data_IF_815686257372
#
_entry.id   IF_815686257372
#
_cell.length_a   1.000
_cell.length_b   1.000
_cell.length_c   1.000
_cell.angle_alpha   90.00
_cell.angle_beta   90.00
_cell.angle_gamma   90.00
#
_symmetry.space_group_name_H-M   'P 1'
#
loop_
_entity.id
_entity.type
_entity.pdbx_description
1 polymer ?
#
# COMPACT_ATOMS: atom_id res chain seq x y z
N UNK A 1 -45.32 17.08 -44.81
CA UNK A 1 -46.21 18.40 -44.24
C UNK A 1 -44.87 19.35 -43.36
N UNK A 2 -44.02 20.21 -43.82
CA UNK A 2 -42.80 20.47 -43.74
C UNK A 2 -43.07 22.56 -43.46
N UNK A 3 -42.65 23.15 -42.38
CA UNK A 3 -42.18 24.20 -42.12
C UNK A 3 -41.01 24.66 -41.99
N UNK A 4 -39.82 25.38 -43.52
CA UNK A 4 -39.60 25.96 -43.54
C UNK A 4 -38.62 26.93 -42.24
N UNK A 5 -37.66 27.43 -42.80
CA UNK A 5 -36.41 27.68 -42.32
C UNK A 5 -36.72 29.44 -42.46
N UNK A 6 -36.34 30.17 -41.42
CA UNK A 6 -35.93 31.28 -41.78
C UNK A 6 -34.39 31.56 -42.27
N UNK A 7 -34.20 32.73 -43.10
CA UNK A 7 -33.36 33.10 -44.01
C UNK A 7 -32.22 34.20 -43.02
N UNK A 8 -30.64 33.65 -43.33
CA UNK A 8 -29.37 34.14 -42.78
C UNK A 8 -30.08 36.07 -42.98
N UNK A 9 -29.67 36.57 -41.45
CA UNK A 9 -28.58 38.12 -41.70
C UNK A 9 -27.49 37.96 -41.20
N UNK A 10 -27.01 38.29 -42.73
CA UNK A 10 -25.14 38.83 -42.32
C UNK A 10 -24.85 40.07 -41.18
N UNK A 11 -24.27 40.13 -39.96
CA UNK A 11 -23.77 41.13 -39.64
C UNK A 11 -22.26 40.67 -39.45
N UNK A 12 -21.41 41.43 -40.62
CA UNK A 12 -20.19 41.82 -40.42
C UNK A 12 -19.72 42.62 -39.72
N UNK A 13 -18.70 41.81 -38.18
CA UNK A 13 -18.18 42.68 -37.56
C UNK A 13 -16.92 42.04 -37.01
N UNK A 14 -15.44 42.84 -37.85
CA UNK A 14 -14.45 42.20 -37.22
C UNK A 14 -14.19 42.77 -35.42
N UNK A 15 -14.38 41.74 -34.23
CA UNK A 15 -14.07 41.86 -33.27
C UNK A 15 -12.74 41.97 -32.75
N UNK A 16 -11.72 43.58 -33.00
CA UNK A 16 -10.47 43.13 -32.55
C UNK A 16 -10.01 42.56 -31.79
N UNK A 17 -9.19 42.07 -32.56
CA UNK A 17 -7.73 41.10 -32.06
C UNK A 17 -7.43 42.31 -30.48
N UNK A 18 -7.23 42.20 -29.86
CA UNK A 18 -6.42 42.83 -28.77
C UNK A 18 -5.09 42.27 -28.34
N UNK A 19 -4.33 43.04 -29.27
CA UNK A 19 -3.05 42.91 -29.13
C UNK A 19 -2.71 42.87 -27.99
N UNK A 20 -2.60 41.79 -27.06
CA UNK A 20 -1.64 41.74 -25.53
C UNK A 20 -0.34 42.25 -25.73
N UNK A 21 -0.43 43.06 -25.46
CA UNK A 21 0.81 44.13 -25.33
C UNK A 21 1.96 43.44 -24.41
N UNK A 22 2.98 43.01 -24.77
CA UNK A 22 3.81 42.62 -24.00
C UNK A 22 3.94 42.26 -22.97
N UNK A 23 3.51 41.46 -22.23
CA UNK A 23 4.27 40.83 -21.21
C UNK A 23 5.39 41.29 -20.66
N UNK A 24 5.59 42.44 -20.44
CA UNK A 24 7.09 42.84 -19.57
C UNK A 24 7.35 42.19 -18.01
N UNK A 25 8.10 41.40 -18.53
CA UNK A 25 8.97 40.50 -17.22
C UNK A 25 9.40 41.58 -16.48
N UNK A 26 9.04 42.23 -15.83
CA UNK A 26 9.38 43.11 -14.75
C UNK A 26 10.92 42.52 -13.44
N UNK A 27 12.00 43.06 -13.24
CA UNK A 27 12.62 42.81 -12.50
C UNK A 27 12.08 42.29 -11.16
N UNK A 28 11.21 42.68 -11.08
CA UNK A 28 10.52 42.47 -9.31
C UNK A 28 10.10 41.11 -9.92
N UNK A 29 9.30 40.52 -10.97
CA UNK A 29 8.57 39.29 -11.40
C UNK A 29 9.54 37.84 -11.48
N UNK A 30 10.72 38.61 -11.81
CA UNK A 30 12.12 37.65 -11.89
C UNK A 30 11.84 37.74 -10.29
N UNK A 31 12.37 38.14 -9.48
CA UNK A 31 12.79 38.38 -7.77
C UNK A 31 11.85 37.52 -7.04
N UNK A 32 10.28 37.44 -7.45
CA UNK A 32 9.44 36.65 -6.82
C UNK A 32 9.08 35.83 -7.55
N UNK A 33 9.80 35.11 -8.47
CA UNK A 33 9.68 33.98 -9.20
C UNK A 33 10.88 32.90 -8.82
N UNK A 34 11.99 33.57 -8.30
CA UNK A 34 12.75 32.94 -7.78
C UNK A 34 12.51 32.95 -6.20
N UNK A 35 12.26 33.81 -5.12
CA UNK A 35 12.14 33.25 -3.85
C UNK A 35 10.77 32.25 -3.63
N UNK A 36 9.87 32.63 -4.24
CA UNK A 36 8.76 31.44 -5.14
C UNK A 36 9.18 30.26 -4.79
N UNK A 37 10.40 30.04 -6.20
CA UNK A 37 10.71 28.73 -6.23
C UNK A 37 12.15 28.70 -5.35
N UNK A 38 12.35 29.25 -4.45
CA UNK A 38 13.35 28.83 -3.44
C UNK A 38 12.61 28.29 -2.37
N UNK A 39 11.82 29.02 -2.30
CA UNK A 39 10.93 28.82 -0.80
C UNK A 39 10.23 27.33 -1.33
N UNK A 40 9.79 27.32 -2.25
CA UNK A 40 9.15 25.11 -2.06
C UNK A 40 9.86 24.82 -2.52
N UNK A 41 11.18 24.61 -2.73
CA UNK A 41 12.18 23.36 -2.69
C UNK A 41 13.10 23.15 -0.69
N UNK A 42 12.98 24.34 -0.46
CA UNK A 42 13.48 24.44 1.10
C UNK A 42 12.09 23.86 2.09
N UNK A 43 11.24 23.60 1.56
CA UNK A 43 10.12 23.55 2.13
C UNK A 43 10.12 21.76 2.24
N UNK A 44 10.52 21.47 0.63
CA UNK A 44 10.09 19.86 0.63
C UNK A 44 11.50 19.05 1.52
N UNK A 45 12.57 20.03 1.41
CA UNK A 45 14.06 19.45 2.23
C UNK A 45 13.36 18.97 3.70
N UNK A 46 12.84 19.96 4.16
CA UNK A 46 12.11 20.15 5.40
C UNK A 46 11.73 19.10 5.89
N UNK A 47 10.45 19.19 4.95
CA UNK A 47 9.82 18.04 5.45
C UNK A 47 9.91 16.66 5.34
N UNK A 48 10.71 16.38 4.35
CA UNK A 48 10.79 15.32 4.02
C UNK A 48 12.09 14.78 5.45
N UNK A 49 12.98 15.60 5.68
CA UNK A 49 14.14 15.60 6.81
C UNK A 49 13.10 15.49 8.19
N UNK A 50 11.90 16.43 8.62
CA UNK A 50 11.16 15.82 9.60
C UNK A 50 10.46 14.27 9.86
N UNK A 51 9.77 14.08 8.15
CA UNK A 51 9.14 12.64 8.47
C UNK A 51 10.17 11.59 8.73
N UNK A 52 11.49 11.49 8.32
CA UNK A 52 12.51 10.41 8.19
C UNK A 52 12.89 10.58 9.70
N UNK A 53 12.98 11.36 10.60
CA UNK A 53 13.54 11.92 11.49
C UNK A 53 12.32 11.16 12.78
N UNK A 54 11.18 11.36 12.33
CA UNK A 54 9.67 10.76 13.51
C UNK A 54 9.90 9.70 13.23
N UNK A 55 9.98 8.89 12.15
CA UNK A 55 10.30 7.14 11.78
C UNK A 55 11.40 6.56 12.80
N UNK A 56 12.74 6.87 11.82
CA UNK A 56 13.69 6.92 12.74
C UNK A 56 13.74 6.48 14.33
N UNK A 57 12.44 7.25 15.16
CA UNK A 57 12.70 7.56 16.60
C UNK A 57 11.68 6.64 16.87
N UNK A 58 10.70 5.68 16.00
CA UNK A 58 9.71 5.15 16.66
C UNK A 58 10.04 3.79 15.77
N UNK A 59 11.26 3.73 15.42
CA UNK A 59 11.50 2.30 14.60
C UNK A 59 11.69 1.16 15.80
N UNK A 60 12.22 1.39 16.75
CA UNK A 60 12.43 0.53 17.91
C UNK A 60 10.64 -0.54 18.36
N UNK A 61 10.23 0.97 18.18
CA UNK A 61 8.14 0.22 18.57
C UNK A 61 7.85 -1.05 17.52
N UNK A 62 7.78 0.02 15.96
CA UNK A 62 7.60 -0.94 15.32
C UNK A 62 8.50 -2.41 14.92
N UNK A 63 9.80 -2.36 15.39
CA UNK A 63 9.97 -3.43 15.91
C UNK A 63 9.26 -4.84 16.43
N UNK A 64 9.26 -4.36 17.93
CA UNK A 64 8.65 -4.63 18.72
C UNK A 64 7.84 -5.33 18.64
N UNK A 65 6.04 -4.47 17.64
CA UNK A 65 5.15 -4.80 17.62
C UNK A 65 4.89 -5.76 16.24
N UNK A 66 5.93 -5.69 15.40
CA UNK A 66 6.07 -6.57 14.38
C UNK A 66 6.48 -7.93 14.59
N UNK A 67 7.43 -7.70 15.38
CA UNK A 67 8.20 -9.24 16.03
C UNK A 67 7.07 -9.97 16.82
N UNK A 68 6.84 -9.46 17.54
CA UNK A 68 5.63 -9.81 18.41
C UNK A 68 4.20 -10.39 17.55
N UNK A 69 3.88 -9.91 16.48
CA UNK A 69 3.10 -10.62 16.34
C UNK A 69 3.45 -11.72 15.44
N UNK A 70 4.40 -11.98 15.25
CA UNK A 70 5.22 -13.66 14.46
C UNK A 70 5.18 -14.19 15.82
N UNK A 71 4.86 -14.17 16.69
CA UNK A 71 4.48 -15.15 18.05
C UNK A 71 3.92 -16.11 18.07
N UNK A 72 2.10 -15.53 17.76
CA UNK A 72 1.58 -16.51 17.19
C UNK A 72 1.49 -17.69 16.63
N UNK A 73 1.89 -17.26 15.15
CA UNK A 73 2.79 -17.68 14.05
C UNK A 73 3.33 -18.89 14.43
N UNK A 74 3.98 -18.70 15.43
CA UNK A 74 5.26 -19.97 16.04
C UNK A 74 4.35 -20.82 16.80
N UNK A 75 3.90 -19.91 18.22
CA UNK A 75 3.27 -20.89 18.84
C UNK A 75 2.35 -21.81 18.21
N UNK A 76 1.26 -21.49 17.01
CA UNK A 76 0.08 -22.08 16.51
C UNK A 76 0.91 -23.46 15.71
N UNK A 77 2.20 -22.93 14.89
CA UNK A 77 3.00 -23.58 13.89
C UNK A 77 3.51 -25.38 14.39
N UNK A 78 4.23 -24.73 15.93
CA UNK A 78 4.49 -25.56 16.60
C UNK A 78 3.74 -26.93 17.12
N UNK A 79 2.42 -26.27 17.70
CA UNK A 79 1.59 -26.75 17.84
C UNK A 79 1.25 -28.08 17.06
N UNK A 80 1.03 -27.60 16.05
CA UNK A 80 0.61 -28.18 14.45
C UNK A 80 1.63 -29.56 14.58
N UNK A 81 3.12 -29.03 14.31
CA UNK A 81 3.94 -29.93 13.94
C UNK A 81 4.31 -31.18 14.97
N UNK A 82 4.18 -30.69 16.23
CA UNK A 82 4.66 -31.76 17.91
C UNK A 82 3.60 -31.82 18.19
N UNK A 83 2.39 -31.69 18.25
CA UNK A 83 1.34 -32.08 19.04
C UNK A 83 0.82 -33.52 18.83
N UNK A 84 1.02 -34.48 19.37
CA UNK A 84 0.05 -35.59 19.22
C UNK A 84 -0.95 -36.04 19.33
N UNK A 85 -1.84 -35.17 20.22
CA UNK A 85 -3.16 -34.69 20.44
C UNK A 85 -3.76 -34.64 18.85
N UNK A 86 -4.62 -35.13 18.08
CA UNK A 86 -5.05 -34.63 16.86
C UNK A 86 -6.14 -33.52 17.11
N UNK A 87 -6.65 -33.35 18.60
CA UNK A 87 -7.95 -32.24 18.72
C UNK A 87 -6.77 -30.57 18.77
N UNK A 88 -5.88 -30.94 19.64
CA UNK A 88 -5.12 -29.79 19.82
C UNK A 88 -4.39 -29.24 18.01
N UNK A 89 -3.94 -30.54 17.47
CA UNK A 89 -3.54 -29.90 16.42
C UNK A 89 -4.37 -29.72 14.84
N UNK A 90 -5.42 -29.76 15.29
CA UNK A 90 -6.74 -29.46 14.69
C UNK A 90 -7.18 -28.12 14.83
N UNK A 91 -6.88 -27.61 15.99
CA UNK A 91 -7.15 -26.34 16.77
C UNK A 91 -6.23 -25.46 16.26
N UNK A 92 -4.81 -25.94 16.82
CA UNK A 92 -3.68 -25.33 16.02
C UNK A 92 -3.68 -25.12 14.90
N UNK A 93 -4.29 -25.67 13.70
CA UNK A 93 -3.87 -25.45 12.41
C UNK A 93 -4.96 -24.19 12.15
N UNK A 94 -5.93 -24.68 12.47
CA UNK A 94 -7.27 -23.51 12.24
C UNK A 94 -6.80 -22.62 13.01
N UNK A 95 -6.68 -22.66 13.87
CA UNK A 95 -6.17 -21.49 14.69
C UNK A 95 -5.17 -20.38 13.79
N UNK A 96 -3.80 -21.10 13.53
CA UNK A 96 -2.78 -20.75 12.28
C UNK A 96 -3.55 -19.89 10.69
N UNK A 97 -4.70 -21.34 10.65
CA UNK A 97 -4.93 -20.35 9.11
C UNK A 97 -5.61 -18.61 9.76
N UNK A 98 -6.85 -19.37 10.94
CA UNK A 98 -6.68 -17.96 10.92
C UNK A 98 -6.76 -16.17 11.19
N UNK A 99 -5.22 -16.40 12.19
CA UNK A 99 -4.26 -15.91 12.55
C UNK A 99 -4.23 -15.09 11.13
N UNK A 100 -3.42 -15.76 10.16
CA UNK A 100 -2.79 -15.83 8.91
C UNK A 100 -3.39 -14.83 8.27
N UNK A 101 -4.80 -15.09 8.27
CA UNK A 101 -5.91 -14.55 7.69
C UNK A 101 -6.24 -13.04 7.85
N UNK A 102 -6.48 -13.14 9.32
CA UNK A 102 -6.52 -11.56 9.65
C UNK A 102 -5.64 -10.83 9.98
N UNK A 103 -4.20 -11.62 10.06
CA UNK A 103 -3.05 -10.50 9.81
C UNK A 103 -2.86 -9.87 8.11
N UNK A 104 -3.42 -11.30 7.19
CA UNK A 104 -3.04 -10.46 5.56
C UNK A 104 -4.31 -9.76 5.18
N UNK A 105 -5.13 -9.59 5.82
CA UNK A 105 -6.24 -8.46 5.87
C UNK A 105 -6.17 -7.02 6.49
N UNK A 106 -5.02 -7.25 7.34
CA UNK A 106 -5.10 -5.95 8.09
C UNK A 106 -3.40 -5.28 7.00
N UNK A 107 -2.59 -6.03 6.75
CA UNK A 107 -2.05 -5.54 6.05
C UNK A 107 -2.47 -5.00 4.35
N UNK A 108 -3.79 -5.81 3.80
CA UNK A 108 -4.61 -4.74 3.16
C UNK A 108 -5.04 -3.70 3.64
N UNK A 109 -5.33 -3.73 4.92
CA UNK A 109 -6.30 -2.35 5.48
C UNK A 109 -4.87 -1.36 5.31
N UNK A 110 -3.31 -1.25 5.57
CA UNK A 110 -2.31 -0.67 5.65
C UNK A 110 -2.49 0.31 4.62
N UNK A 111 -2.73 -0.48 2.90
CA UNK A 111 -2.59 0.57 1.81
C UNK A 111 -3.84 1.56 1.88
N UNK A 112 -4.68 1.42 2.45
CA UNK A 112 -5.86 2.76 2.79
C UNK A 112 -5.51 3.88 3.37
N UNK A 113 -5.02 3.29 4.38
CA UNK A 113 -3.97 4.75 5.35
C UNK A 113 -3.16 5.36 4.39
N UNK A 114 -2.50 4.49 3.48
CA UNK A 114 -1.70 5.10 3.03
C UNK A 114 -2.06 6.20 1.77
N UNK A 115 -3.02 5.56 1.16
CA UNK A 115 -3.95 6.08 -0.09
C UNK A 115 -4.40 7.40 0.52
N UNK A 116 -5.15 7.57 1.66
CA UNK A 116 -5.42 8.68 2.50
C UNK A 116 -4.52 9.76 3.43
N UNK A 117 -3.45 9.06 2.95
CA UNK A 117 -2.39 10.17 4.06
C UNK A 117 -1.31 11.01 3.26
N UNK A 118 -1.17 10.23 2.06
CA UNK A 118 0.02 10.79 1.08
C UNK A 118 -0.28 11.54 0.33
N UNK A 119 -0.26 12.91 0.41
CA UNK A 119 -0.72 13.86 -0.41
C UNK A 119 -0.24 13.83 -2.06
N UNK A 120 0.80 13.58 -2.23
CA UNK A 120 1.41 13.82 -3.70
C UNK A 120 1.27 12.59 -4.02
N UNK A 121 0.48 11.65 -3.96
CA UNK A 121 0.06 10.17 -4.82
C UNK A 121 -0.23 10.54 -6.42
N UNK A 122 -0.04 10.05 -7.25
CA UNK A 122 -1.24 9.97 -8.49
C UNK A 122 -2.05 9.07 -8.55
N UNK A 123 -3.27 9.74 -9.48
CA UNK A 123 -4.40 9.16 -9.15
C UNK A 123 -4.66 7.58 -9.66
N UNK A 124 -4.15 7.23 -10.01
CA UNK A 124 -3.74 5.89 -10.43
C UNK A 124 -3.30 5.19 -9.41
N UNK A 125 -2.06 5.46 -8.67
CA UNK A 125 -1.29 4.86 -7.51
C UNK A 125 -2.48 4.97 -6.53
N UNK A 126 -2.98 6.24 -6.37
CA UNK A 126 -3.80 6.15 -4.60
C UNK A 126 -5.17 4.66 -5.52
N UNK A 127 -6.04 5.00 -6.89
CA UNK A 127 -6.63 3.67 -6.97
C UNK A 127 -6.22 2.59 -6.56
N UNK A 128 -5.12 2.11 -6.95
CA UNK A 128 -4.52 0.93 -7.04
C UNK A 128 -4.51 0.42 -5.45
N UNK A 129 -3.73 1.25 -4.33
CA UNK A 129 -4.48 1.23 -3.25
C UNK A 129 -5.07 1.12 -2.70
N UNK A 130 -6.49 1.44 -2.67
CA UNK A 130 -7.74 1.39 -2.39
C UNK A 130 -8.33 -0.40 -2.98
N UNK A 131 -7.61 -0.48 -4.07
CA UNK A 131 -8.35 -1.77 -4.67
C UNK A 131 -7.43 -2.86 -4.17
N UNK A 132 -6.03 -2.87 -3.78
CA UNK A 132 -5.16 -3.57 -3.12
C UNK A 132 -5.23 -3.96 -1.62
N UNK A 133 -6.35 -3.13 -1.19
CA UNK A 133 -5.94 -3.18 0.21
C UNK A 133 -7.22 -3.51 0.68
N UNK A 134 -7.94 -3.95 -0.22
CA UNK A 134 -9.44 -5.47 -0.09
C UNK A 134 -8.78 -6.86 -0.73
N UNK A 135 -8.03 -6.73 -1.50
CA UNK A 135 -7.64 -7.97 -2.24
C UNK A 135 -7.26 -8.88 -1.30
N UNK A 136 -6.32 -8.69 -0.44
CA UNK A 136 -5.53 -9.31 0.78
C UNK A 136 -6.62 -10.02 1.80
N UNK A 137 -7.37 -9.61 1.71
CA UNK A 137 -8.48 -10.18 2.66
C UNK A 137 -9.44 -11.21 2.38
N UNK A 138 -9.88 -10.78 0.68
CA UNK A 138 -10.59 -11.74 -0.18
C UNK A 138 -10.11 -12.97 -0.49
N UNK A 139 -8.24 -12.48 -0.89
CA UNK A 139 -7.87 -13.67 -1.08
C UNK A 139 -7.33 -14.77 0.17
N UNK A 140 -7.38 -14.01 1.03
CA UNK A 140 -7.22 -14.84 2.49
C UNK A 140 -8.32 -15.49 2.84
N UNK A 141 -9.75 -14.67 2.68
CA UNK A 141 -10.87 -15.56 3.30
C UNK A 141 -11.16 -16.87 2.24
N UNK A 142 -11.28 -16.58 1.03
CA UNK A 142 -11.05 -17.46 -0.14
C UNK A 142 -10.00 -18.82 -0.23
N UNK A 143 -8.61 -18.37 0.74
CA UNK A 143 -7.89 -19.18 0.99
C UNK A 143 -7.84 -20.08 2.16
N UNK A 144 -8.85 -19.49 3.16
CA UNK A 144 -9.27 -20.03 3.85
C UNK A 144 -9.77 -21.46 3.95
N UNK A 145 -10.84 -21.68 2.80
CA UNK A 145 -11.64 -23.08 2.25
C UNK A 145 -10.93 -24.12 1.54
N UNK A 146 -9.62 -23.82 1.80
CA UNK A 146 -9.16 -24.94 1.01
C UNK A 146 -8.75 -25.89 1.68
N UNK A 147 -8.89 -27.64 1.54
CA UNK A 147 -8.11 -28.62 2.60
C UNK A 147 -7.06 -28.19 2.62
N UNK A 148 -6.72 -29.04 4.16
CA UNK A 148 -5.06 -29.55 4.35
C UNK A 148 -4.08 -28.50 3.87
N UNK A 149 -2.75 -29.03 4.01
CA UNK A 149 -1.94 -27.80 3.51
C UNK A 149 -2.12 -27.10 2.58
N UNK A 150 -2.67 -27.18 1.28
CA UNK A 150 -2.94 -26.11 0.28
C UNK A 150 -3.62 -24.89 1.05
N UNK A 151 -3.94 -24.78 1.91
CA UNK A 151 -4.51 -23.66 2.85
C UNK A 151 -3.43 -22.64 3.15
N UNK A 152 -2.49 -23.42 3.84
CA UNK A 152 -1.28 -22.56 4.70
C UNK A 152 0.14 -22.03 3.56
N UNK A 153 -0.18 -23.40 2.38
CA UNK A 153 0.96 -23.00 1.68
C UNK A 153 0.45 -21.50 0.02
N UNK A 154 -0.71 -21.48 0.04
CA UNK A 154 -1.59 -20.48 -0.94
C UNK A 154 -1.50 -19.13 0.23
N UNK A 155 -1.97 -19.30 1.69
CA UNK A 155 -1.42 -18.38 2.15
C UNK A 155 0.03 -17.52 2.38
N UNK A 156 0.69 -18.33 2.96
CA UNK A 156 2.41 -17.85 2.53
C UNK A 156 2.62 -17.62 1.58
N UNK A 157 2.03 -17.80 -0.49
CA UNK A 157 2.16 -17.34 -1.59
C UNK A 157 1.18 -15.92 -1.24
N UNK A 158 0.43 -15.38 -1.07
CA UNK A 158 -0.26 -14.54 -0.53
C UNK A 158 0.29 -13.24 0.50
N UNK A 159 0.87 -13.94 1.33
CA UNK A 159 1.68 -13.17 2.09
C UNK A 159 3.18 -12.80 0.88
N UNK A 160 3.87 -13.27 0.54
CA UNK A 160 4.62 -12.97 -0.50
C UNK A 160 4.40 -11.90 -1.68
N UNK A 161 2.94 -12.21 -2.25
CA UNK A 161 2.27 -11.45 -3.27
C UNK A 161 1.72 -9.70 -2.51
N UNK A 162 1.82 -9.97 -1.08
CA UNK A 162 1.62 -8.50 -0.57
C UNK A 162 3.01 -8.09 -0.65
N UNK A 163 3.83 -8.52 -0.14
CA UNK A 163 5.10 -7.67 0.21
C UNK A 163 5.75 -7.35 -1.62
N UNK A 164 5.73 -8.34 -2.47
CA UNK A 164 5.93 -8.09 -3.76
C UNK A 164 5.57 -6.71 -4.04
N UNK A 165 3.93 -6.53 -4.00
CA UNK A 165 3.84 -5.16 -4.21
C UNK A 165 4.10 -4.29 -3.32
N UNK A 166 4.12 -4.43 -1.98
CA UNK A 166 5.07 -3.16 -1.03
C UNK A 166 6.55 -3.21 -1.08
N UNK A 167 7.23 -3.66 -2.09
CA UNK A 167 8.44 -3.86 -2.38
C UNK A 167 8.67 -2.83 -3.89
N UNK A 168 7.47 -3.06 -4.40
CA UNK A 168 7.37 -2.12 -5.83
C UNK A 168 6.70 -0.97 -5.72
N UNK A 169 6.14 -0.46 -4.48
CA UNK A 169 5.85 0.86 -4.39
C UNK A 169 6.14 1.81 -3.14
N UNK A 170 7.25 1.57 -2.20
CA UNK A 170 7.70 1.47 -1.31
C UNK A 170 8.11 3.15 -1.57
N UNK A 171 8.87 2.98 -2.83
CA UNK A 171 9.24 4.78 -3.01
C UNK A 171 8.55 5.77 -3.44
N UNK A 172 7.37 5.41 -3.68
CA UNK A 172 6.38 6.11 -4.58
C UNK A 172 5.81 6.72 -3.26
N UNK A 173 5.64 5.82 -1.70
CA UNK A 173 4.82 6.06 -0.94
C UNK A 173 5.64 6.87 0.18
N UNK A 174 7.02 7.29 0.00
CA UNK A 174 7.58 8.02 0.81
C UNK A 174 8.56 7.16 1.55
N UNK A 175 8.19 5.66 1.64
CA UNK A 175 8.60 4.86 2.62
C UNK A 175 10.27 4.38 3.05
N UNK A 176 10.66 4.68 4.65
CA UNK A 176 12.20 4.42 4.51
C UNK A 176 12.60 3.18 4.06
N UNK A 177 13.65 2.62 3.47
CA UNK A 177 14.31 1.35 3.30
C UNK A 177 14.73 0.56 4.41
N UNK A 178 14.91 0.96 5.38
CA UNK A 178 14.29 0.22 7.04
C UNK A 178 13.23 -0.65 6.68
N UNK A 179 11.71 0.35 7.11
CA UNK A 179 10.25 -0.53 6.59
C UNK A 179 10.18 -1.58 6.24
N UNK A 180 10.91 -1.32 5.01
CA UNK A 180 10.78 -2.95 3.87
C UNK A 180 11.86 -3.67 4.38
N UNK A 181 12.95 -3.50 5.01
CA UNK A 181 13.87 -4.42 5.61
C UNK A 181 13.32 -5.14 6.81
N UNK A 182 12.50 -4.90 7.08
CA UNK A 182 11.52 -4.83 8.42
C UNK A 182 10.29 -6.24 8.18
N UNK A 183 9.61 -4.79 6.95
CA UNK A 183 8.65 -6.02 6.32
C UNK A 183 9.09 -7.38 5.71
N UNK A 184 9.90 -7.52 5.25
CA UNK A 184 10.75 -8.31 4.60
C UNK A 184 11.18 -9.41 5.65
N UNK A 185 12.00 -9.22 7.15
CA UNK A 185 12.32 -10.04 7.73
C UNK A 185 10.90 -11.01 7.99
N UNK A 186 9.46 -10.07 8.50
CA UNK A 186 8.13 -10.82 9.34
C UNK A 186 7.46 -11.20 7.91
N UNK A 187 7.56 -10.93 6.78
CA UNK A 187 6.87 -11.70 5.66
C UNK A 187 7.44 -13.18 5.48
N UNK A 188 9.21 -13.54 6.06
CA UNK A 188 10.07 -14.29 5.72
C UNK A 188 9.80 -15.44 7.12
N UNK A 189 9.38 -14.27 8.38
CA UNK A 189 9.20 -15.10 9.47
C UNK A 189 7.49 -16.23 9.27
N UNK A 190 6.42 -15.47 8.72
CA UNK A 190 5.22 -16.01 8.41
C UNK A 190 5.15 -16.94 7.48
N UNK A 191 6.02 -16.79 6.40
CA UNK A 191 5.84 -17.60 5.71
C UNK A 191 6.63 -19.04 5.65
N UNK A 192 7.22 -18.87 6.54
CA UNK A 192 8.67 -20.37 7.23
C UNK A 192 7.73 -20.77 8.44
N UNK A 193 6.69 -20.05 9.18
CA UNK A 193 5.98 -20.68 9.98
C UNK A 193 4.47 -21.36 9.35
N UNK A 194 4.04 -20.52 8.10
CA UNK A 194 2.92 -21.36 7.60
C UNK A 194 3.53 -22.79 6.42
N UNK A 195 4.47 -22.53 5.87
CA UNK A 195 5.32 -23.62 5.17
C UNK A 195 5.43 -24.46 5.87
N UNK A 196 5.99 -25.15 6.52
CA UNK A 196 6.19 -25.94 7.83
C UNK A 196 4.94 -26.68 7.84
N UNK A 197 4.28 -26.72 8.69
CA UNK A 197 2.67 -27.58 8.84
C UNK A 197 2.25 -27.42 7.37
N UNK A 198 2.23 -27.05 6.88
CA UNK A 198 1.44 -26.87 4.95
C UNK A 198 1.88 -27.83 4.17
N UNK A 199 3.55 -28.29 4.59
CA UNK A 199 4.33 -29.09 3.65
C UNK A 199 4.00 -30.78 3.84
N UNK A 200 3.43 -30.94 5.62
CA UNK A 200 3.49 -31.97 5.80
C UNK A 200 2.11 -32.35 5.76
N UNK A 201 1.15 -31.12 5.79
CA UNK A 201 -0.14 -31.65 5.54
C UNK A 201 -0.70 -31.92 4.01
N UNK A 202 0.41 -31.94 3.06
CA UNK A 202 0.16 -32.61 1.96
C UNK A 202 0.89 -34.19 1.59
N UNK A 203 1.99 -34.28 1.85
CA UNK A 203 2.37 -35.49 2.12
C UNK A 203 1.47 -36.62 2.78
#
# INVERSE_FOLDING_TARGET
MVPEAPSTRALKGPGRLRSSSGVGWDGDDMGRAVMAYSGSDNSKGTQTMAASNDLHGQMPLMRILGFGGLVPFYALSIAVLFSQDANLRNLAFVGLSVYAVAILAFLGAVHWGFAMTAPDLSADLRKKLLVFGVLPALVGCSLFFLPGGYRLLGLALAYGAVFVFDSTHYQSLGLPQDWLRLRSQLTTGAVLALVGPGSLAIA
#
